data_IF_820313729917
#
_entry.id   IF_820313729917
#
_cell.length_a   1.000
_cell.length_b   1.000
_cell.length_c   1.000
_cell.angle_alpha   90.00
_cell.angle_beta   90.00
_cell.angle_gamma   90.00
#
_symmetry.space_group_name_H-M   'P 1'
#
loop_
_entity.id
_entity.type
_entity.pdbx_description
1 polymer ?
#
# COMPACT_ATOMS: atom_id res chain seq x y z
N UNK A 1 -14.90 -13.08 -26.77
CA UNK A 1 -13.21 -12.91 -25.87
C UNK A 1 -13.82 -12.00 -24.79
N UNK A 2 -13.55 -12.29 -23.36
CA UNK A 2 -13.93 -11.59 -22.41
C UNK A 2 -12.21 -10.45 -21.86
N UNK A 3 -12.91 -9.58 -21.60
CA UNK A 3 -11.56 -8.42 -21.75
C UNK A 3 -11.04 -8.65 -20.56
N UNK A 4 -9.64 -9.22 -19.91
CA UNK A 4 -9.14 -9.51 -18.87
C UNK A 4 -9.35 -8.91 -17.99
N UNK A 5 -9.37 -7.29 -17.75
CA UNK A 5 -9.52 -6.07 -16.99
C UNK A 5 -10.45 -5.60 -16.74
N UNK A 6 -12.10 -6.19 -16.08
CA UNK A 6 -13.34 -5.53 -16.59
C UNK A 6 -13.32 -5.05 -15.07
N UNK A 7 -13.28 -5.99 -14.38
CA UNK A 7 -13.44 -6.03 -12.43
C UNK A 7 -12.24 -5.37 -11.86
N UNK A 8 -13.05 -4.30 -11.01
CA UNK A 8 -12.21 -3.52 -9.77
C UNK A 8 -12.79 -4.80 -8.47
N UNK A 9 -11.23 -5.24 -8.34
CA UNK A 9 -11.16 -6.37 -7.60
C UNK A 9 -10.98 -5.46 -5.78
N UNK A 10 -10.53 -4.47 -6.05
CA UNK A 10 -10.13 -3.56 -4.56
C UNK A 10 -9.44 -2.27 -4.87
N UNK A 11 -9.83 -1.17 -4.23
CA UNK A 11 -9.44 0.40 -4.45
C UNK A 11 -9.17 0.91 -3.28
N UNK A 12 -8.56 1.98 -3.09
CA UNK A 12 -7.96 2.69 -2.10
C UNK A 12 -7.68 3.89 -2.05
N UNK A 13 -8.08 5.27 -1.28
CA UNK A 13 -7.89 6.30 -1.74
C UNK A 13 -7.28 7.01 -0.63
N UNK A 14 -6.23 7.82 -1.08
CA UNK A 14 -5.49 8.74 0.21
C UNK A 14 -5.07 9.91 -0.22
N UNK A 15 -5.67 10.97 0.64
CA UNK A 15 -5.43 12.36 0.25
C UNK A 15 -3.72 13.10 -0.12
N UNK A 16 -3.74 13.71 -0.86
CA UNK A 16 -3.15 15.23 -1.13
C UNK A 16 -2.86 16.36 -1.14
N UNK A 17 -3.86 16.71 -0.50
CA UNK A 17 -4.14 18.29 -0.16
C UNK A 17 -2.86 18.62 0.58
N UNK A 18 -2.17 18.08 1.82
CA UNK A 18 -1.41 18.79 2.57
C UNK A 18 0.14 18.22 2.06
N UNK A 19 0.23 17.77 0.86
CA UNK A 19 1.40 17.61 0.13
C UNK A 19 2.12 18.44 -0.43
N UNK A 20 3.56 18.94 -0.47
CA UNK A 20 4.09 19.74 -0.90
C UNK A 20 4.33 19.54 -2.36
N UNK A 21 4.85 20.85 -3.08
CA UNK A 21 4.65 20.02 -4.51
C UNK A 21 5.77 19.23 -5.18
N UNK A 22 7.49 19.18 -4.08
CA UNK A 22 8.20 18.01 -4.50
C UNK A 22 7.50 16.90 -3.83
N UNK A 23 7.02 16.65 -2.94
CA UNK A 23 6.41 15.42 -2.31
C UNK A 23 5.19 14.92 -3.88
N UNK A 24 4.15 15.82 -4.37
CA UNK A 24 3.74 15.13 -5.55
C UNK A 24 3.95 15.00 -6.71
N UNK A 25 5.31 16.02 -6.91
CA UNK A 25 6.40 15.29 -8.07
C UNK A 25 7.13 13.87 -7.70
N UNK A 26 7.16 13.38 -6.65
CA UNK A 26 7.82 12.46 -6.46
C UNK A 26 6.56 11.42 -6.47
N UNK A 27 5.74 11.80 -6.02
CA UNK A 27 4.55 10.41 -6.00
C UNK A 27 4.16 10.94 -7.63
N UNK A 28 4.15 11.30 -8.57
CA UNK A 28 3.52 11.26 -9.79
C UNK A 28 4.63 10.28 -10.60
N UNK A 29 5.76 10.55 -10.40
CA UNK A 29 7.14 9.42 -11.02
C UNK A 29 6.62 8.09 -10.61
N UNK A 30 6.80 7.90 -9.17
CA UNK A 30 6.24 6.44 -8.72
C UNK A 30 4.86 6.07 -9.55
N UNK A 31 4.42 7.07 -9.37
CA UNK A 31 2.39 6.80 -10.40
C UNK A 31 2.96 6.41 -11.63
N UNK A 32 3.76 7.26 -12.64
CA UNK A 32 3.95 6.56 -13.57
C UNK A 32 4.54 5.64 -13.93
N UNK A 33 5.57 4.98 -12.90
CA UNK A 33 6.47 3.79 -13.15
C UNK A 33 5.35 2.25 -12.79
N UNK A 34 4.52 2.65 -11.91
CA UNK A 34 3.67 1.71 -11.28
C UNK A 34 2.07 1.35 -12.14
N UNK A 35 2.08 2.49 -12.87
CA UNK A 35 0.44 1.91 -13.56
C UNK A 35 0.40 1.14 -14.77
N UNK A 36 -0.61 0.45 -14.93
CA UNK A 36 -0.63 -0.50 -15.73
C UNK A 36 0.21 -1.93 -15.33
N UNK A 37 1.06 -2.09 -14.28
CA UNK A 37 1.79 -3.34 -14.24
C UNK A 37 0.81 -4.18 -14.42
N UNK A 38 1.12 -5.49 -14.63
CA UNK A 38 0.19 -6.71 -14.54
C UNK A 38 1.22 -7.46 -13.95
N UNK A 39 0.55 -8.37 -13.33
CA UNK A 39 0.64 -9.32 -12.22
C UNK A 39 0.40 -10.65 -12.82
N UNK A 40 1.05 -11.49 -13.35
CA UNK A 40 0.72 -12.81 -13.89
C UNK A 40 0.19 -14.05 -12.37
N UNK A 41 -0.77 -14.81 -13.18
CA UNK A 41 -0.92 -15.81 -12.10
C UNK A 41 0.52 -16.59 -11.15
N UNK A 42 0.54 -16.46 -9.93
CA UNK A 42 1.66 -16.97 -8.89
C UNK A 42 2.89 -15.94 -9.09
N UNK A 43 2.98 -14.76 -9.61
CA UNK A 43 3.82 -13.87 -9.57
C UNK A 43 4.43 -12.99 -8.64
N UNK A 44 5.09 -12.19 -8.01
CA UNK A 44 4.77 -11.61 -6.94
C UNK A 44 5.81 -10.33 -7.63
N UNK A 45 4.53 -9.37 -7.40
CA UNK A 45 5.11 -7.67 -7.18
C UNK A 45 6.64 -7.24 -6.23
N UNK A 46 7.20 -6.53 -6.46
CA UNK A 46 7.57 -5.76 -5.70
C UNK A 46 7.69 -4.30 -6.14
N UNK A 47 7.47 -3.75 -5.08
CA UNK A 47 7.14 -2.39 -5.55
C UNK A 47 8.94 -1.32 -5.38
N UNK A 48 9.74 -1.82 -5.02
CA UNK A 48 11.07 -1.55 -5.39
C UNK A 48 11.80 -2.06 -6.67
N UNK A 49 11.48 -2.94 -7.03
CA UNK A 49 11.78 -3.64 -8.38
C UNK A 49 11.19 -2.08 -9.52
N UNK A 50 9.84 -2.34 -9.49
CA UNK A 50 8.93 -1.76 -9.92
C UNK A 50 9.60 -0.05 -10.13
N UNK A 51 9.65 0.66 -9.34
CA UNK A 51 9.53 2.28 -8.90
C UNK A 51 11.22 2.46 -8.98
N UNK A 52 11.85 1.43 -8.46
CA UNK A 52 13.72 1.62 -8.66
C UNK A 52 14.41 2.43 -7.74
N UNK A 53 15.03 2.87 -7.13
CA UNK A 53 15.99 3.74 -6.31
C UNK A 53 15.48 5.19 -6.71
N UNK A 54 15.27 5.77 -5.38
CA UNK A 54 14.58 6.93 -5.23
C UNK A 54 16.10 8.12 -5.43
N UNK A 55 16.93 8.85 -6.67
CA UNK A 55 17.57 9.79 -6.68
C UNK A 55 17.78 10.53 -7.29
N UNK A 56 18.50 11.74 -7.48
CA UNK A 56 18.38 12.86 -8.22
C UNK A 56 18.61 12.68 -9.52
N UNK A 57 19.56 11.76 -10.22
CA UNK A 57 19.84 11.66 -11.35
C UNK A 57 18.08 10.68 -12.04
N UNK A 58 17.64 10.05 -11.25
CA UNK A 58 16.30 9.85 -11.87
C UNK A 58 15.27 10.42 -11.63
N UNK A 59 15.65 11.42 -11.42
CA UNK A 59 14.71 12.63 -11.08
C UNK A 59 13.85 12.92 -9.60
N UNK A 60 14.22 12.28 -8.97
CA UNK A 60 13.41 12.33 -7.61
C UNK A 60 13.93 13.35 -7.06
N UNK A 61 13.00 14.23 -6.16
CA UNK A 61 13.66 15.93 -5.27
C UNK A 61 13.65 15.07 -4.00
N UNK A 62 14.22 16.18 -3.21
CA UNK A 62 14.32 16.45 -1.46
C UNK A 62 12.37 16.98 -1.25
N UNK A 63 12.23 16.30 -0.09
CA UNK A 63 10.57 16.88 0.58
C UNK A 63 10.86 16.31 1.61
N UNK A 64 9.64 16.58 2.20
CA UNK A 64 9.54 16.06 3.83
C UNK A 64 9.08 14.71 3.76
N UNK A 65 10.37 13.67 4.54
CA UNK A 65 9.81 12.64 4.58
C UNK A 65 9.95 11.56 6.35
N UNK A 66 9.30 10.95 6.73
CA UNK A 66 9.47 10.14 7.85
C UNK A 66 10.67 9.36 7.33
N UNK A 67 11.80 9.86 8.56
CA UNK A 67 12.98 8.78 8.94
C UNK A 67 13.05 8.32 10.02
N UNK A 68 12.81 7.36 10.46
CA UNK A 68 13.10 6.62 12.13
C UNK A 68 11.89 7.20 13.19
N UNK A 69 12.56 8.66 13.79
CA UNK A 69 11.68 9.50 14.86
C UNK A 69 11.26 10.69 14.03
N UNK A 70 12.31 11.05 13.06
CA UNK A 70 12.17 12.66 12.60
C UNK A 70 11.57 12.87 11.36
N UNK A 71 10.39 13.76 11.07
CA UNK A 71 10.37 14.64 9.82
C UNK A 71 11.77 15.37 9.11
N UNK A 72 12.39 14.64 8.28
CA UNK A 72 13.48 15.19 7.54
C UNK A 72 12.80 15.10 6.58
N UNK A 73 13.91 16.38 5.61
CA UNK A 73 13.92 16.24 4.16
C UNK A 73 14.68 15.00 3.73
N UNK A 74 14.08 14.50 3.03
CA UNK A 74 15.34 13.58 2.07
C UNK A 74 14.96 12.89 0.59
N UNK A 75 15.56 12.55 0.01
CA UNK A 75 15.05 12.10 -1.51
C UNK A 75 14.10 11.22 -2.18
N UNK A 76 12.75 11.74 -2.69
CA UNK A 76 11.76 10.57 -2.81
C UNK A 76 10.57 10.90 -1.78
N UNK A 77 10.74 12.01 -0.80
CA UNK A 77 9.77 11.88 0.24
C UNK A 77 8.34 12.23 -0.51
N UNK A 78 7.19 11.88 -0.06
CA UNK A 78 5.93 10.97 -0.69
C UNK A 78 5.70 9.59 -0.96
N UNK A 79 6.75 8.87 -1.16
CA UNK A 79 6.68 7.63 -1.93
C UNK A 79 6.24 6.57 -0.59
N UNK A 80 6.29 6.84 0.48
CA UNK A 80 5.71 5.66 1.42
C UNK A 80 4.11 6.13 1.35
N UNK A 81 3.55 7.38 0.97
CA UNK A 81 2.19 7.37 1.12
C UNK A 81 1.81 6.43 -0.27
N UNK A 82 2.81 6.54 -1.60
CA UNK A 82 2.12 5.36 -2.30
C UNK A 82 2.22 3.99 -2.11
N UNK A 83 3.35 3.38 -1.31
CA UNK A 83 3.08 1.88 -1.50
C UNK A 83 2.18 1.59 -0.44
N UNK A 84 1.90 2.83 0.95
CA UNK A 84 0.64 2.38 1.77
C UNK A 84 -0.54 2.56 1.06
N UNK A 85 -0.59 3.23 -0.14
CA UNK A 85 -2.36 3.35 -0.44
C UNK A 85 -2.14 2.03 -1.31
N UNK A 86 -0.75 1.69 -2.56
CA UNK A 86 -0.78 0.17 -3.00
C UNK A 86 -1.24 -1.04 -1.99
N UNK A 87 -0.72 -1.09 -1.26
CA UNK A 87 -0.73 -2.38 -0.08
C UNK A 87 -2.40 -2.81 0.70
N UNK A 88 -3.37 -1.42 0.82
CA UNK A 88 -4.18 -1.26 1.03
C UNK A 88 -5.44 -1.56 0.28
N UNK A 89 -5.07 -1.04 -1.06
CA UNK A 89 -5.49 -1.90 -2.57
C UNK A 89 -5.42 -3.37 -2.73
N UNK A 90 -4.17 -3.91 -2.71
CA UNK A 90 -4.22 -5.51 -2.69
C UNK A 90 -4.68 -5.86 -1.91
N UNK A 91 -4.45 -5.36 -0.62
CA UNK A 91 -5.12 -6.33 0.57
C UNK A 91 -6.38 -6.17 0.24
N UNK A 92 -7.35 -5.18 -0.27
CA UNK A 92 -8.89 -5.09 -0.59
C UNK A 92 -9.32 -5.65 -1.57
N UNK A 93 -8.10 -6.29 -2.50
CA UNK A 93 -7.96 -6.80 -3.67
C UNK A 93 -8.10 -8.59 -3.43
N UNK A 94 -7.83 -8.84 -2.59
CA UNK A 94 -7.68 -10.31 -1.98
C UNK A 94 -6.08 -10.72 -2.30
N UNK A 95 -5.19 -9.74 -2.90
CA UNK A 95 -3.79 -10.24 -3.03
C UNK A 95 -3.05 -10.78 -1.98
N UNK A 96 -2.26 -11.53 -1.99
CA UNK A 96 -1.35 -12.14 -0.70
C UNK A 96 -0.19 -11.15 -0.24
N UNK A 97 -0.18 -10.83 0.88
CA UNK A 97 0.39 -10.01 1.55
C UNK A 97 1.94 -10.60 1.45
N UNK A 98 2.86 -10.33 1.15
CA UNK A 98 4.41 -11.50 1.17
C UNK A 98 5.39 -10.59 1.87
N UNK A 99 5.31 -8.80 1.63
CA UNK A 99 6.64 -8.69 2.60
C UNK A 99 5.28 -6.95 2.83
N UNK A 100 5.83 -6.54 3.80
CA UNK A 100 5.36 -4.81 4.44
C UNK A 100 5.88 -4.99 5.90
N UNK A 101 6.31 -3.43 5.34
CA UNK A 101 7.05 -3.02 7.02
C UNK A 101 6.17 -1.93 7.56
N UNK A 102 5.71 -1.56 9.00
CA UNK A 102 5.08 -0.49 8.99
C UNK A 102 6.46 0.82 9.43
N UNK A 103 5.53 1.89 9.27
CA UNK A 103 6.71 3.07 9.78
C UNK A 103 7.15 3.11 11.46
N UNK A 104 7.77 3.16 11.79
CA UNK A 104 8.50 3.26 13.60
C UNK A 104 6.83 4.09 13.98
N UNK A 105 6.18 5.20 13.64
CA UNK A 105 5.81 6.04 13.97
C UNK A 105 4.39 6.09 13.21
N UNK A 106 3.62 6.52 13.81
CA UNK A 106 2.13 7.19 12.63
C UNK A 106 2.31 7.74 11.84
N UNK A 107 1.67 7.45 10.48
CA UNK A 107 1.36 8.46 9.54
C UNK A 107 0.18 9.05 9.60
N UNK A 108 0.06 10.67 8.89
CA UNK A 108 -1.08 10.90 8.90
C UNK A 108 -1.97 10.23 7.63
N UNK A 109 -1.32 10.06 6.43
CA UNK A 109 -2.05 9.56 4.90
C UNK A 109 -3.02 8.36 5.18
N UNK A 110 -3.01 7.56 6.50
CA UNK A 110 -3.75 6.02 6.69
C UNK A 110 -3.85 6.13 7.96
N UNK A 111 -4.41 5.01 8.23
CA UNK A 111 -4.92 4.48 9.76
C UNK A 111 -3.88 3.90 10.23
N UNK A 112 -2.74 4.04 11.65
CA UNK A 112 -2.55 2.62 12.13
C UNK A 112 -2.70 1.18 11.50
N UNK A 113 -1.77 0.41 10.81
CA UNK A 113 -2.22 -0.75 10.57
C UNK A 113 -2.31 -0.70 9.07
N UNK A 114 -2.60 0.42 8.49
CA UNK A 114 -2.09 0.38 7.17
C UNK A 114 -1.79 1.01 6.27
N UNK A 115 -0.19 1.61 6.88
CA UNK A 115 0.71 1.84 6.16
C UNK A 115 2.09 1.08 5.88
N UNK A 116 2.50 1.11 4.40
CA UNK A 116 3.69 0.23 4.39
C UNK A 116 4.97 1.27 4.16
N UNK A 117 6.12 0.96 4.70
CA UNK A 117 7.29 1.58 4.57
C UNK A 117 8.20 0.63 3.23
N UNK A 118 8.50 1.76 2.88
CA UNK A 118 9.33 1.51 1.40
C UNK A 118 11.09 1.81 1.13
N UNK A 119 11.75 1.22 1.24
CA UNK A 119 13.29 1.68 1.02
C UNK A 119 14.57 1.19 0.48
N UNK A 120 14.81 1.62 -0.81
CA UNK A 120 15.41 0.67 -1.83
C UNK A 120 16.47 -0.01 -1.30
N UNK A 121 16.57 -1.13 -1.60
CA UNK A 121 17.38 -2.35 -0.55
C UNK A 121 17.34 -2.70 1.05
N UNK A 122 16.57 -2.55 1.80
CA UNK A 122 16.02 -2.36 2.80
C UNK A 122 14.48 -3.01 3.39
N UNK A 123 13.99 -1.97 2.48
CA UNK A 123 12.21 -2.58 3.09
C UNK A 123 11.52 -2.21 1.89
N UNK A 124 10.37 -3.11 1.15
CA UNK A 124 9.90 -3.42 -0.03
C UNK A 124 8.57 -3.79 0.17
N UNK A 125 7.29 -3.25 0.03
CA UNK A 125 6.41 -3.95 -0.76
C UNK A 125 5.71 -4.54 -1.13
N UNK A 126 6.16 -6.25 -1.00
CA UNK A 126 5.59 -7.19 -2.11
C UNK A 126 4.34 -8.19 -1.95
N UNK A 127 3.41 -7.90 -2.55
CA UNK A 127 2.35 -8.35 -2.68
C UNK A 127 2.16 -10.38 -4.12
N UNK A 128 2.03 -10.90 -3.83
CA UNK A 128 1.47 -12.07 -4.79
C UNK A 128 0.25 -11.99 -5.42
N UNK A 129 0.21 -12.37 -6.62
CA UNK A 129 -1.30 -12.77 -7.23
C UNK A 129 -1.27 -14.14 -7.25
N UNK A 130 -2.59 -14.64 -6.46
CA UNK A 130 -3.12 -16.32 -6.71
C UNK A 130 -4.17 -16.45 -6.57
N UNK A 131 -4.66 -15.45 -7.74
CA UNK A 131 -5.52 -15.69 -8.55
C UNK A 131 -4.83 -16.78 -10.09
N UNK A 132 -6.34 -17.38 -10.65
CA UNK A 132 -5.84 -18.11 -11.72
C UNK A 132 -5.81 -17.07 -13.23
N UNK A 133 -5.99 -15.67 -12.74
CA UNK A 133 -5.78 -14.69 -13.88
C UNK A 133 -4.93 -13.76 -13.43
N UNK A 134 -4.11 -12.52 -14.43
CA UNK A 134 -3.79 -11.61 -14.43
C UNK A 134 -4.40 -10.61 -13.64
N UNK A 135 -3.59 -9.79 -12.76
CA UNK A 135 -4.29 -8.52 -12.33
C UNK A 135 -3.22 -7.66 -12.94
N UNK A 136 -4.22 -5.98 -12.94
CA UNK A 136 -3.69 -5.24 -13.45
C UNK A 136 -3.49 -3.84 -12.75
N UNK A 137 -2.48 -3.28 -12.23
CA UNK A 137 -2.32 -2.07 -11.39
C UNK A 137 -2.69 -1.06 -12.18
N UNK A 138 -3.81 -0.16 -11.36
CA UNK A 138 -4.70 1.03 -11.88
C UNK A 138 -4.11 2.15 -11.03
N UNK A 139 -3.65 3.23 -11.34
CA UNK A 139 -3.62 4.83 -10.42
C UNK A 139 -4.07 5.99 -11.44
N UNK A 140 -4.63 6.23 -10.44
CA UNK A 140 -5.35 7.59 -10.77
C UNK A 140 -4.96 8.82 -9.76
N UNK A 141 -3.55 9.67 -9.80
CA UNK A 141 -3.59 10.54 -8.84
C UNK A 141 -4.88 11.95 -9.63
N UNK A 142 -5.53 12.90 -8.79
CA UNK A 142 -5.84 13.86 -9.04
C UNK A 142 -5.27 14.96 -7.91
N UNK A 143 -5.94 16.36 -8.35
CA UNK A 143 -4.80 17.69 -7.58
C UNK A 143 -5.52 16.81 -5.75
N UNK A 144 -6.08 16.34 -5.39
CA UNK A 144 -6.68 15.81 -4.04
C UNK A 144 -6.26 15.04 -3.45
N UNK A 145 -6.11 14.19 -4.49
CA UNK A 145 -6.13 12.53 -3.95
C UNK A 145 -5.44 11.96 -4.96
N UNK A 146 -4.53 10.15 -4.48
CA UNK A 146 -3.89 9.56 -4.90
C UNK A 146 -4.84 8.27 -4.84
N UNK A 147 -5.75 7.47 -5.83
CA UNK A 147 -6.57 6.42 -5.85
C UNK A 147 -5.43 5.38 -6.62
N UNK A 148 -5.67 4.14 -6.26
CA UNK A 148 -5.20 2.73 -6.81
C UNK A 148 -6.10 1.53 -6.45
N UNK A 149 -6.18 0.99 -7.89
CA UNK A 149 -6.81 -0.04 -7.98
C UNK A 149 -6.04 -1.24 -8.58
N UNK A 150 -6.67 -2.20 -8.34
CA UNK A 150 -6.41 -3.31 -8.75
C UNK A 150 -7.60 -4.16 -9.57
N UNK A 151 -7.15 -4.69 -11.06
CA UNK A 151 -8.34 -4.54 -12.04
C UNK A 151 -7.96 -6.31 -12.53
N UNK A 152 -8.78 -7.34 -12.41
CA UNK A 152 -8.92 -8.56 -12.93
C UNK A 152 -10.10 -8.55 -13.35
N UNK A 153 -10.19 -10.27 -13.83
CA UNK A 153 -11.34 -11.20 -14.31
C UNK A 153 -12.46 -11.18 -13.12
N UNK A 154 -12.30 -11.96 -11.79
CA UNK A 154 -13.31 -11.89 -11.33
C UNK A 154 -12.70 -11.53 -9.42
N UNK A 155 -13.42 -11.89 -8.86
CA UNK A 155 -13.28 -11.01 -7.52
C UNK A 155 -12.72 -12.43 -6.51
N UNK A 156 -12.16 -12.30 -5.28
CA UNK A 156 -12.19 -13.36 -4.25
C UNK A 156 -13.11 -13.59 -3.57
N UNK A 157 -14.22 -12.60 -3.16
CA UNK A 157 -15.10 -12.56 -2.27
C UNK A 157 -15.81 -11.39 -2.84
N UNK A 158 -17.59 -10.79 -2.21
CA UNK A 158 -18.28 -10.15 -2.75
C UNK A 158 -17.67 -9.14 -1.77
N UNK A 159 -17.43 -9.58 -0.29
CA UNK A 159 -17.13 -8.40 0.48
C UNK A 159 -15.37 -8.43 1.26
N UNK A 160 -14.77 -7.79 0.97
CA UNK A 160 -13.75 -7.79 1.96
C UNK A 160 -12.99 -6.51 2.63
N UNK A 161 -12.98 -6.46 3.80
CA UNK A 161 -12.56 -5.30 4.67
C UNK A 161 -10.99 -5.89 5.32
N UNK A 162 -10.60 -4.61 5.72
CA UNK A 162 -9.55 -4.63 6.79
C UNK A 162 -10.12 -4.01 8.30
N UNK A 163 -9.96 -5.20 9.07
CA UNK A 163 -10.25 -4.28 10.22
C UNK A 163 -9.00 -4.16 11.28
N UNK A 164 -8.99 -3.19 12.12
CA UNK A 164 -7.53 -2.61 12.47
C UNK A 164 -8.20 -2.20 13.89
N UNK A 165 -7.45 -3.06 15.14
CA UNK A 165 -8.09 -3.57 16.27
C UNK A 165 -6.62 -3.11 17.14
N UNK A 166 -6.75 -2.26 18.39
CA UNK A 166 -6.26 -1.65 19.00
C UNK A 166 -6.02 -2.30 20.06
N UNK A 167 -4.34 -3.16 20.36
CA UNK A 167 -4.71 -3.93 21.18
C UNK A 167 -3.40 -3.35 22.68
N UNK A 168 -3.87 -3.75 24.02
CA UNK A 168 -3.40 -3.04 25.49
C UNK A 168 -1.85 -3.53 25.06
N UNK A 169 -0.95 -2.20 24.99
CA UNK A 169 0.85 -2.35 25.23
C UNK A 169 1.31 -3.11 26.73
N UNK A 170 1.79 -3.83 26.65
CA UNK A 170 1.83 -3.99 28.00
C UNK A 170 3.38 -2.88 28.69
N UNK A 171 3.87 -2.36 27.73
CA UNK A 171 4.75 -1.29 28.16
C UNK A 171 4.24 -0.19 27.90
N UNK A 172 4.70 1.22 28.66
CA UNK A 172 4.54 2.15 28.29
C UNK A 172 5.77 3.15 27.27
N UNK A 173 5.00 2.89 26.21
CA UNK A 173 5.90 3.59 24.99
C UNK A 173 5.39 3.47 23.40
N UNK A 174 4.15 2.47 23.34
CA UNK A 174 3.97 2.47 22.08
C UNK A 174 2.50 2.17 21.87
N UNK A 175 2.07 1.86 20.96
CA UNK A 175 0.88 2.01 20.55
C UNK A 175 0.80 0.25 19.75
N UNK A 176 -0.07 -0.81 20.11
CA UNK A 176 -0.34 -1.66 19.41
C UNK A 176 -1.67 -2.17 18.37
N UNK A 177 -1.63 -2.40 17.39
CA UNK A 177 -2.83 -2.67 16.45
C UNK A 177 -2.71 -3.88 15.45
N UNK A 178 -3.68 -5.15 15.79
CA UNK A 178 -3.43 -6.15 14.82
C UNK A 178 -4.33 -5.76 13.81
N UNK A 179 -3.50 -6.20 13.09
CA UNK A 179 -4.71 -5.70 11.39
C UNK A 179 -5.33 -7.01 10.65
N UNK A 180 -6.77 -7.16 10.16
CA UNK A 180 -6.85 -8.62 9.85
C UNK A 180 -8.16 -8.29 8.83
N UNK A 181 -7.93 -8.86 7.54
CA UNK A 181 -8.65 -9.11 6.71
C UNK A 181 -9.85 -10.22 6.82
N UNK A 182 -10.94 -8.91 6.71
CA UNK A 182 -12.43 -10.14 6.58
C UNK A 182 -12.92 -10.24 5.46
N UNK A 183 -12.71 -11.67 4.88
CA UNK A 183 -13.21 -11.60 3.46
C UNK A 183 -14.53 -12.51 3.83
N UNK A 184 -15.57 -12.15 3.40
CA UNK A 184 -17.15 -12.62 3.35
C UNK A 184 -17.57 -12.95 1.72
N UNK A 185 -17.75 -14.23 1.95
CA UNK A 185 -18.87 -14.93 0.50
C UNK A 185 -20.48 -14.96 0.62
N UNK A 186 -21.10 -14.55 -0.56
CA UNK A 186 -22.58 -14.37 -0.26
C UNK A 186 -23.33 -15.93 0.11
N UNK A 187 -22.68 -16.87 0.47
CA UNK A 187 -22.39 -18.17 1.25
C UNK A 187 -22.57 -18.37 2.77
N UNK A 188 -22.30 -17.24 3.43
CA UNK A 188 -22.41 -17.15 4.69
C UNK A 188 -21.05 -17.98 5.30
N UNK A 189 -19.26 -17.75 4.62
CA UNK A 189 -18.74 -18.14 5.19
C UNK A 189 -17.82 -16.96 4.98
N UNK A 190 -17.43 -16.40 6.76
CA UNK A 190 -16.37 -15.73 7.16
C UNK A 190 -15.11 -16.23 7.42
N UNK A 191 -13.98 -15.53 6.58
CA UNK A 191 -12.68 -15.97 6.91
C UNK A 191 -11.99 -15.12 7.74
N UNK A 192 -10.84 -14.70 8.19
CA UNK A 192 -10.10 -13.93 9.12
C UNK A 192 -9.08 -14.21 9.09
N UNK A 193 -8.45 -13.18 8.23
CA UNK A 193 -6.76 -13.72 7.94
C UNK A 193 -5.46 -12.78 8.72
N UNK A 194 -4.86 -12.92 9.46
CA UNK A 194 -4.10 -11.73 10.44
C UNK A 194 -3.08 -11.74 9.16
N UNK A 195 -2.85 -9.92 8.85
CA UNK A 195 -2.10 -9.38 7.65
C UNK A 195 -0.99 -9.17 8.68
N UNK A 196 -0.92 -8.32 9.80
CA UNK A 196 -0.31 -7.65 11.01
C UNK A 196 -0.49 -7.58 12.51
N UNK A 197 0.66 -7.93 12.95
CA UNK A 197 0.65 -6.72 14.28
C UNK A 197 1.55 -5.99 14.32
N UNK A 198 1.29 -4.82 14.65
CA UNK A 198 2.09 -3.66 14.35
C UNK A 198 2.33 -2.91 15.78
N UNK A 199 3.47 -2.08 15.62
CA UNK A 199 3.70 -1.94 17.06
C UNK A 199 4.36 -0.29 16.71
N UNK A 200 3.62 0.56 16.96
CA UNK A 200 4.37 2.19 16.55
C UNK A 200 4.48 2.94 17.99
N UNK A 201 5.66 3.52 18.18
CA UNK A 201 6.11 4.47 19.26
C UNK A 201 5.08 5.35 19.32
N UNK A 202 4.98 6.38 20.96
CA UNK A 202 4.39 6.79 21.30
C UNK A 202 5.09 8.17 21.40
N UNK A 203 5.12 9.59 20.93
CA UNK A 203 6.03 10.14 21.23
C UNK A 203 6.30 10.62 23.18
#
# INVERSE_FOLDING_TARGET
>A
MSRPFQMELGTYRTSLVDRTEAQRHNINKAVMALDGVIIEPGDTFSFNSVVGPRTPERGYREAPAFMERDLVTSIGGGICQVSSTVYNAAALAGLSIIERHPHFRRVSSVPPGRDATVWYGQADLRVQNLFSHPVRLRLRPDHHALQIAFQGHSKLADHVQILVEQQATPNEGGASFRVVRLVENTGRSRNFELLSLDVYRVN
#
